data_IF_524250528020
#
_entry.id   IF_524250528020
#
_cell.length_a   1.000
_cell.length_b   1.000
_cell.length_c   1.000
_cell.angle_alpha   90.00
_cell.angle_beta   90.00
_cell.angle_gamma   90.00
#
_symmetry.space_group_name_H-M   'P 1'
#
loop_
_entity.id
_entity.type
_entity.pdbx_description
1 polymer ?
#
# COMPACT_ATOMS: atom_id res chain seq x y z
N UNK A 1 -26.67 19.25 -12.53
CA UNK A 1 -25.95 18.86 -11.45
C UNK A 1 -25.11 17.90 -11.45
N UNK A 2 -23.69 17.88 -11.89
CA UNK A 2 -22.78 17.08 -12.18
C UNK A 2 -22.94 16.31 -10.92
N UNK A 3 -23.35 15.22 -10.64
CA UNK A 3 -23.12 14.40 -9.04
C UNK A 3 -21.58 14.39 -9.25
N UNK A 4 -21.03 15.11 -8.18
CA UNK A 4 -19.49 14.65 -8.01
C UNK A 4 -19.84 13.29 -7.41
N UNK A 5 -18.78 12.37 -8.25
CA UNK A 5 -18.81 10.83 -8.37
C UNK A 5 -17.56 11.09 -6.98
N UNK A 6 -17.61 10.09 -6.15
CA UNK A 6 -16.22 10.59 -4.96
C UNK A 6 -15.53 9.64 -5.44
N UNK A 7 -14.14 10.50 -5.35
CA UNK A 7 -12.86 10.02 -5.74
C UNK A 7 -12.31 9.29 -4.62
N UNK A 8 -12.96 9.55 -3.50
CA UNK A 8 -12.22 8.91 -2.00
C UNK A 8 -12.76 7.47 -1.85
N UNK A 9 -12.06 6.34 -2.01
CA UNK A 9 -12.73 5.14 -1.68
C UNK A 9 -11.84 4.50 -0.33
N UNK A 10 -12.70 4.20 0.87
CA UNK A 10 -11.92 3.47 1.80
C UNK A 10 -12.18 2.16 1.78
N UNK A 11 -11.43 1.11 1.84
CA UNK A 11 -11.44 -0.09 1.60
C UNK A 11 -11.83 -0.56 3.18
N UNK A 12 -13.15 -1.17 3.42
CA UNK A 12 -12.92 -1.33 4.67
C UNK A 12 -14.09 -2.66 5.36
N UNK A 13 -13.79 -3.40 5.71
CA UNK A 13 -14.70 -4.87 5.53
C UNK A 13 -15.89 -4.38 6.81
N UNK A 14 -17.23 -4.86 5.95
CA UNK A 14 -18.69 -4.14 6.20
C UNK A 14 -19.31 -4.71 7.44
N UNK A 15 -18.54 -5.09 8.82
CA UNK A 15 -18.90 -5.57 9.89
C UNK A 15 -17.63 -4.94 10.91
N UNK A 16 -16.74 -4.08 10.66
CA UNK A 16 -15.59 -3.70 11.19
C UNK A 16 -16.27 -2.72 11.74
N UNK A 17 -16.77 -2.51 12.60
CA UNK A 17 -17.73 -1.17 13.06
C UNK A 17 -16.66 -0.04 13.64
N UNK A 18 -15.31 -0.87 14.35
CA UNK A 18 -14.31 0.65 15.32
C UNK A 18 -13.53 1.09 13.74
N UNK A 19 -13.50 0.51 12.96
CA UNK A 19 -12.43 0.70 11.92
C UNK A 19 -13.11 1.46 11.03
N UNK A 20 -14.37 1.25 10.66
CA UNK A 20 -15.44 2.28 10.19
C UNK A 20 -16.13 3.53 10.81
N UNK A 21 -15.79 3.47 11.84
CA UNK A 21 -16.30 4.57 12.87
C UNK A 21 -15.00 5.53 12.63
N UNK A 22 -14.07 4.85 13.01
CA UNK A 22 -12.42 5.58 13.33
C UNK A 22 -12.73 6.29 11.64
N UNK A 23 -13.08 5.34 10.46
CA UNK A 23 -12.53 6.85 9.35
C UNK A 23 -13.83 7.48 9.04
N UNK A 24 -15.22 7.25 9.66
CA UNK A 24 -15.71 8.31 9.17
C UNK A 24 -15.45 9.67 10.15
N UNK A 25 -14.91 9.10 11.72
CA UNK A 25 -14.24 10.41 12.20
C UNK A 25 -13.28 11.01 11.84
N UNK A 26 -11.73 10.55 11.20
CA UNK A 26 -10.78 11.25 10.35
C UNK A 26 -11.32 11.65 9.17
N UNK A 27 -12.21 11.12 8.17
CA UNK A 27 -12.85 11.97 6.93
C UNK A 27 -13.60 13.24 7.69
N UNK A 28 -14.57 12.95 8.45
CA UNK A 28 -16.13 13.85 9.07
C UNK A 28 -15.09 15.13 9.38
N UNK A 29 -14.31 14.68 10.65
CA UNK A 29 -13.84 15.82 10.78
C UNK A 29 -13.00 17.40 10.48
N UNK A 30 -12.75 16.42 8.93
CA UNK A 30 -12.14 17.48 8.03
C UNK A 30 -12.88 17.18 7.01
N UNK A 31 -13.92 17.14 7.04
CA UNK A 31 -14.96 17.15 5.74
C UNK A 31 -14.67 16.99 4.54
N UNK A 32 -13.53 16.04 4.45
CA UNK A 32 -13.72 14.97 3.29
C UNK A 32 -14.71 14.43 2.85
N UNK A 33 -15.20 14.23 1.33
CA UNK A 33 -16.14 13.56 0.91
C UNK A 33 -15.33 11.86 0.91
N UNK A 34 -16.16 10.82 1.12
CA UNK A 34 -15.61 9.29 1.08
C UNK A 34 -16.16 8.56 0.99
N UNK A 35 -16.45 7.41 0.21
CA UNK A 35 -16.87 6.55 0.00
C UNK A 35 -16.56 4.74 0.53
N UNK A 36 -17.08 3.83 1.30
CA UNK A 36 -16.77 2.57 1.87
C UNK A 36 -16.80 1.80 0.43
N UNK A 37 -15.76 0.93 0.45
CA UNK A 37 -15.98 0.42 -0.40
C UNK A 37 -15.17 -1.35 0.47
N UNK A 38 -16.60 -2.35 0.11
CA UNK A 38 -16.80 -3.40 1.13
C UNK A 38 -15.77 -4.19 0.54
N UNK A 39 -14.69 -4.26 1.50
CA UNK A 39 -13.41 -5.39 1.25
C UNK A 39 -14.14 -6.49 1.53
N UNK A 40 -13.35 -7.54 -0.06
CA UNK A 40 -13.15 -9.33 0.31
C UNK A 40 -12.84 -9.66 1.38
N UNK A 41 -13.55 -10.48 1.72
CA UNK A 41 -12.87 -11.16 3.16
C UNK A 41 -13.06 -12.61 2.80
N UNK A 42 -12.61 -13.98 3.30
CA UNK A 42 -12.54 -15.13 2.70
C UNK A 42 -13.97 -15.59 2.89
N UNK A 43 -14.30 -15.92 1.74
CA UNK A 43 -15.93 -15.98 1.02
C UNK A 43 -16.45 -16.69 0.00
N UNK A 44 -16.95 -17.31 -0.59
CA UNK A 44 -17.17 -17.47 -1.72
C UNK A 44 -17.42 -16.35 -2.51
N UNK A 45 -17.93 -15.46 -2.38
CA UNK A 45 -17.93 -13.67 -3.30
C UNK A 45 -16.41 -13.85 -3.59
N UNK A 46 -15.49 -13.78 -2.43
CA UNK A 46 -14.08 -14.20 -2.97
C UNK A 46 -13.72 -14.56 -4.03
N UNK A 47 -13.79 -15.93 -3.67
CA UNK A 47 -13.44 -17.28 -4.87
C UNK A 47 -13.69 -16.88 -6.56
N UNK A 48 -15.27 -16.70 -6.49
CA UNK A 48 -15.98 -15.97 -7.54
C UNK A 48 -15.48 -15.15 -8.58
N UNK A 49 -14.84 -13.91 -7.41
CA UNK A 49 -13.88 -12.84 -8.31
C UNK A 49 -12.25 -13.37 -8.64
N UNK A 50 -12.14 -14.17 -7.88
CA UNK A 50 -10.88 -14.58 -8.04
C UNK A 50 -10.63 -15.41 -9.09
N UNK A 51 -11.65 -16.27 -9.19
CA UNK A 51 -11.82 -17.24 -10.48
C UNK A 51 -11.69 -16.49 -11.89
N UNK A 52 -12.82 -15.50 -11.66
CA UNK A 52 -13.28 -14.76 -12.92
C UNK A 52 -12.05 -13.64 -13.07
N UNK A 53 -11.09 -12.96 -12.24
CA UNK A 53 -10.62 -11.96 -13.12
C UNK A 53 -9.09 -11.89 -12.82
N UNK A 54 -8.96 -12.94 -11.78
CA UNK A 54 -7.36 -13.15 -11.64
C UNK A 54 -7.09 -15.28 -11.05
N UNK A 55 -7.16 -15.47 -11.92
CA UNK A 55 -7.08 -17.04 -11.50
C UNK A 55 -5.68 -17.45 -11.25
N UNK A 56 -4.73 -16.97 -11.72
CA UNK A 56 -3.48 -16.76 -10.91
C UNK A 56 -3.17 -16.58 -9.64
N UNK A 57 -3.77 -15.28 -9.01
CA UNK A 57 -4.12 -15.36 -7.74
C UNK A 57 -4.76 -16.26 -6.96
N UNK A 58 -5.98 -16.96 -7.50
CA UNK A 58 -6.42 -17.84 -6.51
C UNK A 58 -5.58 -19.27 -6.56
N UNK A 59 -4.99 -19.69 -7.67
CA UNK A 59 -4.19 -20.99 -7.67
C UNK A 59 -2.60 -20.34 -6.67
N UNK A 60 -2.19 -19.14 -6.39
CA UNK A 60 -1.13 -19.37 -5.70
C UNK A 60 -1.18 -19.44 -4.53
N UNK A 61 -0.29 -20.50 -3.57
CA UNK A 61 -0.14 -20.65 -2.30
C UNK A 61 0.77 -19.85 -1.44
N UNK A 62 1.17 -18.37 -2.01
CA UNK A 62 1.96 -17.84 -1.48
C UNK A 62 0.53 -16.39 -0.77
N UNK A 63 0.19 -16.57 -0.75
CA UNK A 63 -0.86 -15.68 -0.61
C UNK A 63 -1.78 -16.19 1.02
N UNK A 64 -2.27 -15.72 1.73
CA UNK A 64 -3.42 -15.72 2.39
C UNK A 64 -4.87 -15.07 1.63
N UNK A 65 -5.66 -16.22 2.12
CA UNK A 65 -6.75 -15.95 1.44
C UNK A 65 -7.37 -13.99 2.14
N UNK A 66 -6.47 -13.66 3.23
CA UNK A 66 -7.00 -12.46 3.79
C UNK A 66 -6.03 -11.47 2.44
N UNK A 67 -4.79 -11.68 2.25
CA UNK A 67 -4.10 -11.07 1.46
C UNK A 67 -4.35 -11.31 -0.09
N UNK A 68 -5.84 -12.37 -0.27
CA UNK A 68 -5.97 -12.42 -1.78
C UNK A 68 -7.47 -11.94 -1.75
N UNK A 69 -7.45 -11.25 -0.76
CA UNK A 69 -8.84 -10.29 -0.05
C UNK A 69 -8.81 -8.47 -0.46
N UNK A 70 -7.77 -8.44 0.18
CA UNK A 70 -6.87 -7.24 0.35
C UNK A 70 -6.61 -6.16 -1.19
N UNK A 71 -5.69 -7.82 -1.93
CA UNK A 71 -5.14 -7.96 -3.29
C UNK A 71 -6.55 -7.57 -4.06
N UNK A 72 -8.03 -8.29 -4.11
CA UNK A 72 -9.24 -8.38 -4.91
C UNK A 72 -9.82 -6.55 -4.43
N UNK A 73 -9.79 -6.62 -3.38
CA UNK A 73 -10.48 -5.10 -2.81
C UNK A 73 -9.72 -3.85 -3.37
N UNK A 74 -8.58 -3.84 -3.84
CA UNK A 74 -7.71 -2.95 -4.77
C UNK A 74 -8.26 -2.98 -6.50
N UNK A 75 -7.95 -4.35 -6.58
CA UNK A 75 -8.00 -4.73 -8.06
C UNK A 75 -9.61 -4.24 -8.70
N UNK A 76 -10.66 -4.62 -7.70
CA UNK A 76 -11.90 -4.19 -7.99
C UNK A 76 -12.22 -2.72 -8.27
N UNK A 77 -11.20 -1.86 -7.31
CA UNK A 77 -11.04 -0.30 -7.14
C UNK A 77 -10.76 0.25 -8.69
N UNK A 78 -9.81 -0.35 -8.93
CA UNK A 78 -8.70 0.09 -10.47
C UNK A 78 -9.74 -0.34 -11.10
N UNK A 79 -10.61 -1.37 -11.62
CA UNK A 79 -11.59 -1.66 -12.13
C UNK A 79 -12.89 -0.60 -12.61
N UNK A 80 -13.15 -0.42 -11.09
CA UNK A 80 -14.19 0.55 -11.47
C UNK A 80 -13.52 1.79 -11.96
N UNK A 81 -12.33 2.37 -11.21
CA UNK A 81 -12.03 3.16 -12.13
C UNK A 81 -11.53 3.54 -13.67
N UNK A 82 -11.13 2.46 -14.02
CA UNK A 82 -11.39 1.86 -15.68
C UNK A 82 -12.20 1.81 -16.10
N UNK A 83 -13.50 1.09 -15.60
CA UNK A 83 -15.19 0.57 -16.31
C UNK A 83 -15.98 1.95 -16.47
N UNK A 84 -16.05 3.10 -15.85
CA UNK A 84 -16.25 3.93 -15.20
C UNK A 84 -15.90 5.43 -15.94
N UNK A 85 -14.47 5.54 -16.59
CA UNK A 85 -13.99 6.20 -17.30
C UNK A 85 -13.90 7.34 -16.05
N UNK A 86 -13.06 6.84 -15.24
CA UNK A 86 -12.70 8.44 -14.22
C UNK A 86 -11.03 8.70 -14.10
N UNK A 87 -10.71 9.50 -14.34
CA UNK A 87 -9.73 10.11 -14.74
C UNK A 87 -8.34 9.56 -13.15
N UNK A 88 -9.15 9.80 -12.05
CA UNK A 88 -8.43 9.05 -10.71
C UNK A 88 -9.32 8.50 -10.37
N UNK A 89 -8.80 7.73 -9.29
CA UNK A 89 -9.24 7.78 -7.87
C UNK A 89 -8.43 7.73 -6.93
N UNK A 90 -8.83 7.83 -5.46
CA UNK A 90 -7.86 7.53 -3.87
C UNK A 90 -8.20 6.65 -3.49
N UNK A 91 -6.90 5.55 -2.97
CA UNK A 91 -7.42 4.53 -1.78
C UNK A 91 -7.75 4.79 -0.84
N UNK A 92 -7.47 4.29 0.09
CA UNK A 92 -7.40 3.97 2.15
C UNK A 92 -7.88 2.69 1.91
N UNK A 93 -6.90 2.56 2.98
CA UNK A 93 -7.17 1.11 4.05
C UNK A 93 -7.71 2.05 5.16
N UNK A 94 -8.76 0.93 6.01
CA UNK A 94 -9.41 1.59 7.16
C UNK A 94 -8.66 1.85 8.89
N UNK A 95 -7.62 1.61 8.20
CA UNK A 95 -6.54 1.66 9.40
C UNK A 95 -6.22 2.95 9.56
N UNK A 96 -5.89 4.07 8.68
CA UNK A 96 -5.40 5.13 8.42
C UNK A 96 -5.70 6.62 9.36
N UNK A 97 -4.55 7.15 9.68
CA UNK A 97 -4.36 8.58 10.40
C UNK A 97 -4.41 9.37 9.09
N UNK A 98 -5.19 10.44 9.36
CA UNK A 98 -4.85 11.72 8.58
C UNK A 98 -4.35 13.15 9.37
N UNK A 99 -3.41 13.38 8.33
CA UNK A 99 -2.61 14.48 8.70
C UNK A 99 -3.04 15.72 8.87
N UNK A 100 -2.30 16.91 8.82
CA UNK A 100 -2.35 18.18 8.75
C UNK A 100 -2.86 18.38 7.24
N UNK A 101 -3.92 19.54 6.87
CA UNK A 101 -4.37 19.59 6.01
C UNK A 101 -5.03 18.74 4.76
N UNK A 102 -4.79 17.69 5.52
CA UNK A 102 -5.53 16.17 4.33
C UNK A 102 -6.44 16.69 3.46
N UNK A 103 -7.48 17.57 4.25
CA UNK A 103 -8.55 18.12 3.34
C UNK A 103 -8.71 19.35 2.02
N UNK A 104 -7.42 19.99 1.99
CA UNK A 104 -6.53 20.31 1.02
C UNK A 104 -6.21 19.55 -0.39
N UNK A 105 -6.12 18.06 -0.06
CA UNK A 105 -5.63 17.39 -1.23
C UNK A 105 -6.48 16.30 -1.56
N UNK A 106 -7.64 15.94 -0.75
CA UNK A 106 -8.90 15.03 -0.54
C UNK A 106 -10.18 15.57 -0.82
N UNK A 107 -10.43 16.57 -0.34
CA UNK A 107 -11.80 17.59 -0.52
C UNK A 107 -11.66 18.25 -2.24
N UNK A 108 -10.29 18.55 -2.15
CA UNK A 108 -10.60 18.98 -3.93
C UNK A 108 -9.42 18.16 -5.06
N UNK A 109 -9.73 18.24 -6.32
CA UNK A 109 -9.20 18.20 -7.13
C UNK A 109 -8.17 18.93 -7.88
N UNK A 110 -8.09 20.02 -8.46
CA UNK A 110 -7.68 20.82 -8.88
C UNK A 110 -6.26 21.10 -8.74
N UNK A 111 -5.99 20.88 -7.76
CA UNK A 111 -3.69 20.82 -7.40
C UNK A 111 -3.69 19.58 -8.35
N UNK A 112 -4.69 18.39 -7.88
CA UNK A 112 -3.69 16.93 -8.92
C UNK A 112 -4.01 17.51 -10.46
N UNK A 113 -5.33 17.98 -11.16
CA UNK A 113 -5.28 18.18 -12.42
C UNK A 113 -4.41 18.74 -13.29
N UNK A 114 -4.04 20.29 -12.29
CA UNK A 114 -2.70 21.29 -12.91
C UNK A 114 -1.00 20.24 -12.67
N UNK A 115 -1.66 19.35 -12.35
CA UNK A 115 0.63 18.70 -12.38
C UNK A 115 0.33 17.10 -13.05
N UNK A 116 -0.81 16.80 -13.21
CA UNK A 116 -1.10 15.81 -13.66
C UNK A 116 -1.68 15.38 -15.03
N UNK A 117 -1.31 14.34 -15.66
CA UNK A 117 -1.76 13.88 -16.83
C UNK A 117 -2.54 12.76 -16.62
N UNK A 118 -3.54 12.24 -16.33
CA UNK A 118 -4.20 11.09 -15.64
C UNK A 118 -4.22 9.71 -16.74
N UNK A 119 -3.83 10.04 -17.91
CA UNK A 119 -3.62 8.52 -19.38
C UNK A 119 -2.12 8.22 -18.99
N UNK A 120 -1.35 9.03 -18.54
CA UNK A 120 0.17 8.85 -18.04
C UNK A 120 0.20 7.65 -16.91
N UNK A 121 1.25 6.44 -16.92
CA UNK A 121 1.11 5.38 -15.84
C UNK A 121 1.91 6.15 -14.76
N UNK A 122 0.70 6.77 -13.76
CA UNK A 122 1.20 7.40 -12.36
C UNK A 122 0.84 6.60 -11.00
N UNK A 123 1.02 6.51 -10.15
CA UNK A 123 0.51 5.73 -8.71
C UNK A 123 1.05 7.45 -7.49
N UNK A 124 0.48 8.15 -7.22
CA UNK A 124 1.12 9.17 -6.07
C UNK A 124 0.67 8.76 -4.85
N UNK A 125 1.98 8.29 -4.19
CA UNK A 125 1.86 7.42 -2.39
C UNK A 125 1.52 8.75 -1.58
N UNK A 126 0.37 8.94 -0.41
CA UNK A 126 0.27 9.22 0.37
C UNK A 126 0.68 9.22 1.52
N UNK A 127 0.76 7.94 1.54
CA UNK A 127 1.02 6.94 2.61
C UNK A 127 2.55 7.31 3.09
N UNK A 128 2.86 7.43 4.61
CA UNK A 128 4.30 6.72 4.70
C UNK A 128 4.12 5.78 5.61
N UNK A 129 4.84 4.50 5.54
CA UNK A 129 5.55 3.54 6.84
C UNK A 129 6.56 4.08 7.49
N UNK A 130 7.22 5.58 7.72
CA UNK A 130 8.10 5.86 8.53
C UNK A 130 9.52 4.85 8.31
N UNK A 131 10.05 4.59 7.47
CA UNK A 131 11.23 3.41 7.00
C UNK A 131 11.74 4.91 6.58
N UNK A 132 13.11 4.38 6.20
CA UNK A 132 14.39 5.14 5.18
C UNK A 132 13.91 4.71 3.77
N UNK A 133 13.88 5.71 3.07
CA UNK A 133 13.69 5.20 1.54
C UNK A 133 14.35 6.20 0.24
N UNK A 134 14.74 6.01 -0.75
CA UNK A 134 15.40 6.57 -1.43
C UNK A 134 14.08 6.98 -2.48
N UNK A 135 14.54 8.77 -2.17
CA UNK A 135 13.64 9.44 -2.90
C UNK A 135 14.73 10.47 -3.91
N UNK A 136 13.98 10.53 -5.50
CA UNK A 136 14.68 11.45 -6.76
C UNK A 136 13.90 12.66 -6.87
N UNK A 137 14.48 14.17 -6.98
CA UNK A 137 13.79 14.99 -6.92
C UNK A 137 13.14 15.26 -8.32
N UNK A 138 11.50 15.21 -7.99
CA UNK A 138 11.09 16.01 -9.95
C UNK A 138 11.09 17.16 -9.71
N UNK A 139 11.63 18.19 -10.93
CA UNK A 139 11.88 19.43 -11.16
C UNK A 139 10.96 19.86 -11.72
N UNK A 140 8.99 18.43 -12.81
CA UNK A 140 8.10 19.48 -13.22
C UNK A 140 7.17 19.42 -12.62
N UNK A 141 7.20 19.21 -11.20
CA UNK A 141 6.01 19.09 -10.82
C UNK A 141 6.42 20.00 -9.60
N UNK A 142 5.14 21.12 -9.68
CA UNK A 142 5.36 22.25 -7.98
C UNK A 142 5.02 21.81 -7.07
N UNK A 143 5.59 22.06 -6.10
CA UNK A 143 5.06 21.64 -4.19
C UNK A 143 3.69 22.23 -4.02
N UNK A 144 2.61 21.82 -2.96
CA UNK A 144 1.33 22.26 -2.76
C UNK A 144 1.00 21.80 -1.16
N UNK A 145 0.84 23.04 -0.58
CA UNK A 145 0.55 23.29 0.97
C UNK A 145 1.97 22.72 1.48
N UNK A 146 3.53 23.15 1.09
CA UNK A 146 4.62 22.57 1.52
C UNK A 146 5.02 21.39 1.48
N UNK A 147 4.69 20.35 0.83
CA UNK A 147 4.87 19.48 0.35
C UNK A 147 5.14 18.88 -1.07
N UNK A 148 6.48 18.45 -0.88
CA UNK A 148 7.00 18.07 -2.24
C UNK A 148 6.48 16.86 -2.55
N UNK A 149 6.57 16.57 -4.30
CA UNK A 149 6.20 15.66 -4.96
C UNK A 149 7.42 15.00 -5.85
N UNK A 150 7.76 14.00 -5.18
CA UNK A 150 8.83 13.07 -5.55
C UNK A 150 9.09 11.93 -5.81
N UNK A 151 10.20 11.39 -7.04
CA UNK A 151 9.80 10.30 -7.45
C UNK A 151 10.81 9.09 -6.38
N UNK A 152 9.67 8.37 -5.85
CA UNK A 152 10.64 7.31 -5.03
C UNK A 152 11.35 5.71 -6.23
N UNK A 153 12.36 5.58 -5.51
CA UNK A 153 13.33 5.25 -6.08
C UNK A 153 13.91 3.46 -5.25
N UNK A 154 13.09 3.17 -4.09
CA UNK A 154 13.21 2.18 -3.71
C UNK A 154 11.81 1.68 -2.92
N UNK A 155 12.15 0.65 -2.43
CA UNK A 155 11.40 -0.44 -1.79
C UNK A 155 10.62 0.63 -0.66
N UNK A 156 8.88 0.65 -0.38
CA UNK A 156 8.62 1.55 0.53
C UNK A 156 7.48 0.16 1.11
N UNK A 157 6.89 -0.21 2.23
CA UNK A 157 5.81 -0.58 2.62
C UNK A 157 4.32 -0.27 2.14
N UNK A 158 3.63 -1.29 2.35
CA UNK A 158 1.99 -0.47 2.37
C UNK A 158 1.28 -0.10 1.47
N UNK A 159 -0.01 -0.30 1.29
CA UNK A 159 -0.51 0.16 0.47
C UNK A 159 -2.03 1.04 0.81
N UNK A 160 -1.91 1.76 1.93
CA UNK A 160 -2.75 2.19 3.42
C UNK A 160 -3.33 3.80 2.69
N UNK A 161 -2.58 4.54 1.47
CA UNK A 161 -3.35 5.75 1.20
C UNK A 161 -2.19 5.72 -0.11
N UNK A 162 -3.30 6.38 -1.53
CA UNK A 162 -2.62 6.61 -2.43
C UNK A 162 -3.60 7.14 -3.79
N UNK A 163 -3.36 7.94 -4.22
CA UNK A 163 -3.91 8.16 -5.92
C UNK A 163 -3.70 7.28 -6.76
N UNK A 164 -4.47 6.59 -7.55
CA UNK A 164 -3.95 6.16 -8.95
C UNK A 164 -4.95 6.49 -10.20
N UNK A 165 -3.78 7.09 -11.06
CA UNK A 165 -4.28 7.56 -12.35
C UNK A 165 -4.88 6.24 -13.25
N UNK A 166 -5.81 6.92 -14.65
CA UNK A 166 -6.50 5.79 -15.20
C UNK A 166 -5.66 5.23 -15.77
N UNK A 167 -4.64 5.21 -16.54
CA UNK A 167 -3.53 4.93 -17.13
C UNK A 167 -2.81 4.05 -16.42
N UNK A 168 -2.45 4.08 -14.99
CA UNK A 168 -2.11 3.18 -13.86
C UNK A 168 -2.98 2.24 -13.40
N UNK A 169 -4.43 2.89 -13.30
CA UNK A 169 -5.44 1.54 -13.10
C UNK A 169 -5.43 0.58 -14.03
N UNK A 170 -5.39 1.00 -15.45
CA UNK A 170 -4.90 0.17 -16.41
C UNK A 170 -3.93 -1.09 -16.96
N UNK A 171 -3.02 -0.16 -17.05
CA UNK A 171 -1.71 -0.76 -16.58
C UNK A 171 -1.53 -2.39 -15.52
N UNK A 172 -1.83 -1.40 -14.33
CA UNK A 172 -1.59 -2.65 -13.33
C UNK A 172 -3.16 -3.53 -13.26
N UNK A 173 -3.30 -3.13 -13.78
CA UNK A 173 -4.79 -4.42 -14.17
C UNK A 173 -4.57 -5.62 -15.41
N UNK A 174 -3.39 -4.84 -15.85
CA UNK A 174 -3.29 -6.00 -17.29
C UNK A 174 -1.81 -7.07 -16.63
N UNK A 175 -1.08 -6.08 -15.94
CA UNK A 175 -0.01 -6.88 -15.12
C UNK A 175 -0.13 -7.49 -14.31
N UNK A 176 -1.26 -7.84 -13.43
CA UNK A 176 -1.85 -8.93 -12.75
C UNK A 176 -2.35 -10.34 -13.32
N UNK A 177 -2.85 -9.32 -14.66
CA UNK A 177 -3.84 -10.55 -15.00
C UNK A 177 -2.46 -11.77 -15.75
N UNK A 178 -1.80 -11.43 -16.41
CA UNK A 178 -0.55 -11.65 -16.69
C UNK A 178 0.54 -12.32 -16.26
N UNK A 179 0.39 -11.68 -14.51
CA UNK A 179 1.66 -12.81 -13.58
C UNK A 179 1.17 -14.13 -13.57
N UNK A 180 2.33 -15.00 -13.51
CA UNK A 180 2.04 -16.77 -13.64
C UNK A 180 1.92 -16.85 -11.76
N UNK A 181 1.38 -17.84 -11.43
CA UNK A 181 0.99 -17.55 -9.94
C UNK A 181 2.38 -17.99 -8.99
N UNK A 182 3.62 -17.80 -9.66
CA UNK A 182 4.78 -18.25 -9.35
C UNK A 182 5.25 -16.31 -8.92
N UNK A 183 4.68 -15.35 -9.47
CA UNK A 183 5.37 -14.00 -9.63
C UNK A 183 4.23 -13.64 -8.33
N UNK A 184 3.23 -13.69 -7.95
CA UNK A 184 2.44 -13.20 -7.16
C UNK A 184 2.75 -12.76 -6.28
N UNK A 185 2.81 -11.92 -5.81
CA UNK A 185 3.45 -11.52 -4.18
C UNK A 185 2.41 -10.52 -3.58
N UNK A 186 2.39 -10.00 -2.30
CA UNK A 186 1.38 -9.36 -1.78
C UNK A 186 1.24 -7.47 -2.66
N UNK A 187 0.23 -7.07 -2.86
CA UNK A 187 -0.12 -6.12 -3.27
C UNK A 187 0.92 -4.58 -3.37
N UNK A 188 1.51 -4.61 -1.84
CA UNK A 188 2.49 -3.37 -1.68
C UNK A 188 3.62 -3.81 -2.75
N UNK A 189 3.90 -4.73 -1.91
CA UNK A 189 5.34 -5.37 -2.60
C UNK A 189 5.54 -5.69 -4.28
N UNK A 190 4.29 -5.25 -4.89
CA UNK A 190 4.11 -6.05 -6.01
C UNK A 190 4.54 -4.19 -6.47
N UNK A 191 3.39 -3.21 -6.29
CA UNK A 191 2.98 -1.69 -6.76
C UNK A 191 4.89 -0.97 -6.06
N UNK A 192 5.19 -1.29 -5.16
CA UNK A 192 6.02 -0.05 -4.55
C UNK A 192 7.52 -0.88 -4.10
N UNK A 193 7.79 -2.38 -4.71
CA UNK A 193 8.66 -2.94 -4.53
C UNK A 193 9.43 -3.25 -6.26
N UNK A 194 8.61 -4.51 -6.55
CA UNK A 194 8.73 -5.04 -8.33
C UNK A 194 9.15 -3.89 -9.27
N UNK A 195 7.92 -3.26 -8.89
CA UNK A 195 7.75 -2.34 -10.49
C UNK A 195 8.45 -0.77 -10.17
N UNK A 196 8.66 -0.40 -9.22
CA UNK A 196 9.47 1.23 -9.11
C UNK A 196 10.43 0.80 -10.21
N UNK A 197 10.99 0.07 -10.38
CA UNK A 197 11.78 0.63 -11.60
C UNK A 197 12.03 0.27 -12.71
N UNK A 198 11.02 -0.24 -13.32
CA UNK A 198 9.78 -0.37 -14.61
C UNK A 198 9.79 1.14 -15.65
N UNK A 199 10.19 0.98 -16.43
CA UNK A 199 10.25 1.85 -17.32
C UNK A 199 8.59 1.97 -17.90
N UNK A 200 8.72 3.67 -17.57
CA UNK A 200 6.92 3.71 -17.99
C UNK A 200 5.95 3.91 -16.83
N UNK A 201 6.45 3.16 -15.58
CA UNK A 201 5.69 3.10 -14.57
C UNK A 201 6.53 4.16 -13.22
N UNK A 202 5.00 4.90 -13.41
CA UNK A 202 5.77 6.15 -12.22
C UNK A 202 5.04 6.31 -10.91
N UNK A 203 6.04 5.71 -9.62
CA UNK A 203 5.52 5.89 -8.21
C UNK A 203 5.57 7.23 -7.71
N UNK A 204 5.05 8.48 -7.54
CA UNK A 204 5.67 9.86 -6.75
C UNK A 204 5.18 9.08 -5.43
N UNK A 205 5.93 9.83 -4.42
CA UNK A 205 5.50 10.25 -2.62
C UNK A 205 5.49 11.56 -2.69
N UNK A 206 4.08 11.68 -2.08
CA UNK A 206 4.35 13.29 -1.24
C UNK A 206 5.04 12.86 0.09
N UNK A 207 5.43 14.32 0.28
CA UNK A 207 6.66 14.37 0.97
C UNK A 207 6.42 16.26 1.79
N UNK A 208 6.06 16.18 3.02
CA UNK A 208 5.37 14.66 4.34
C UNK A 208 4.15 14.36 3.62
N UNK A 209 4.08 13.08 4.12
CA UNK A 209 2.97 12.03 3.81
C UNK A 209 1.82 12.81 4.88
N UNK A 210 0.74 12.56 3.73
CA UNK A 210 -1.10 13.13 4.73
C UNK A 210 -1.47 12.07 5.25
N UNK A 211 -0.83 10.82 5.14
CA UNK A 211 -1.25 9.76 5.86
C UNK A 211 -0.50 8.56 6.57
N UNK A 212 -1.00 8.16 7.57
CA UNK A 212 -0.15 6.47 8.28
C UNK A 212 -1.24 5.59 8.61
N UNK A 213 -0.11 4.41 8.77
CA UNK A 213 -1.30 3.52 8.99
C UNK A 213 -1.38 3.63 11.15
N UNK A 214 -2.52 3.48 11.90
CA UNK A 214 -2.58 4.01 13.05
C UNK A 214 -1.69 2.68 13.75
N UNK A 215 -1.08 1.72 13.33
CA UNK A 215 -0.16 0.51 14.08
C UNK A 215 1.48 0.82 14.06
N UNK A 216 1.38 1.92 13.07
CA UNK A 216 2.61 1.74 12.27
C UNK A 216 2.87 3.14 13.03
N UNK A 217 2.30 4.04 12.93
CA UNK A 217 1.96 5.72 14.54
C UNK A 217 2.18 5.05 16.31
N UNK A 218 1.40 4.41 16.16
CA UNK A 218 1.24 4.03 17.58
C UNK A 218 1.84 2.67 18.16
N UNK A 219 2.37 2.18 17.44
CA UNK A 219 2.77 0.58 17.60
C UNK A 219 1.94 -0.72 19.06
N UNK A 220 2.99 -0.66 20.01
CA UNK A 220 2.02 -1.10 21.12
C UNK A 220 1.39 -0.64 21.88
N UNK A 221 0.74 1.11 21.54
CA UNK A 221 -0.33 1.53 21.42
C UNK A 221 -1.19 1.27 20.88
N UNK A 222 -1.13 0.93 20.21
CA UNK A 222 -2.20 0.50 18.87
C UNK A 222 -3.85 -0.02 18.96
N UNK A 223 -4.59 0.70 18.87
CA UNK A 223 -6.19 0.37 19.05
C UNK A 223 -6.99 -0.52 17.94
N UNK A 224 -6.28 -0.32 16.80
CA UNK A 224 -6.63 -1.13 15.48
C UNK A 224 -6.19 -1.87 14.72
N UNK A 225 -6.70 -3.35 15.42
CA UNK A 225 -5.95 -4.56 15.18
C UNK A 225 -5.98 -5.19 13.72
N UNK A 226 -5.00 -5.68 13.26
CA UNK A 226 -4.55 -6.28 11.47
C UNK A 226 -5.35 -7.62 11.92
N UNK A 227 -6.14 -7.81 11.26
CA UNK A 227 -6.97 -9.04 10.87
C UNK A 227 -5.82 -10.05 10.24
N UNK A 228 -5.25 -9.13 9.07
CA UNK A 228 -4.36 -10.05 8.05
C UNK A 228 -2.41 -10.57 9.13
N UNK A 229 -2.05 -9.25 9.67
CA UNK A 229 -1.22 -9.82 10.37
C UNK A 229 -1.78 -10.71 11.75
N UNK A 230 -2.41 -11.09 12.17
CA UNK A 230 -2.79 -12.43 12.92
C UNK A 230 -2.60 -13.48 12.03
N UNK A 231 -3.31 -13.59 10.79
CA UNK A 231 -3.27 -14.44 9.85
C UNK A 231 -1.66 -14.87 9.29
N UNK A 232 -1.25 -13.51 8.78
CA UNK A 232 0.45 -13.91 8.76
C UNK A 232 1.11 -14.76 9.64
N UNK A 233 1.21 -14.61 10.99
CA UNK A 233 1.72 -14.85 11.93
C UNK A 233 1.26 -16.94 11.92
N UNK A 234 0.53 -16.96 11.79
CA UNK A 234 -0.38 -17.99 11.76
C UNK A 234 0.38 -19.46 10.93
N UNK A 235 0.74 -18.71 9.31
CA UNK A 235 1.22 -19.14 8.12
C UNK A 235 2.85 -19.24 8.69
N UNK A 236 3.26 -18.33 8.89
CA UNK A 236 4.70 -18.55 9.47
C UNK A 236 5.11 -19.33 10.29
N UNK A 237 4.03 -20.07 11.08
CA UNK A 237 4.37 -21.32 12.28
C UNK A 237 3.80 -22.16 11.38
N UNK A 238 3.13 -22.75 10.59
CA UNK A 238 2.74 -24.15 9.91
C UNK A 238 4.22 -24.31 8.94
N UNK A 239 4.26 -23.42 8.03
CA UNK A 239 5.94 -23.85 7.29
C UNK A 239 7.42 -24.12 7.86
N UNK A 240 7.51 -24.08 9.28
CA UNK A 240 8.24 -24.13 9.65
C UNK A 240 8.77 -25.52 11.04
N UNK A 241 8.18 -26.74 10.67
CA UNK A 241 8.32 -27.99 10.95
C UNK A 241 9.69 -28.39 10.27
N UNK A 242 10.62 -27.38 10.66
CA UNK A 242 12.08 -27.90 10.40
C UNK A 242 12.84 -29.46 11.16
N UNK A 243 13.54 -30.34 10.43
CA UNK A 243 14.72 -31.59 11.14
C UNK A 243 15.34 -31.23 12.37
N UNK A 244 16.12 -31.83 12.99
CA UNK A 244 16.46 -31.60 13.94
C UNK A 244 18.23 -31.59 13.31
N UNK A 245 18.46 -31.21 12.96
CA UNK A 245 20.17 -31.26 12.18
C UNK A 245 20.09 -30.25 11.94
N UNK A 246 18.95 -29.41 11.08
CA UNK A 246 18.51 -28.11 10.66
C UNK A 246 18.78 -27.05 11.73
N UNK A 247 18.15 -27.65 13.26
CA UNK A 247 18.29 -26.67 14.27
C UNK A 247 19.78 -26.34 14.58
N UNK A 248 20.59 -27.40 14.42
CA UNK A 248 22.10 -27.72 15.12
C UNK A 248 23.41 -26.54 14.52
N UNK A 249 22.56 -26.48 12.82
CA UNK A 249 23.03 -25.52 11.88
C UNK A 249 23.07 -24.41 12.76
N UNK A 250 21.94 -23.89 12.45
CA UNK A 250 21.31 -22.56 13.13
C UNK A 250 21.74 -22.41 14.31
N UNK A 251 21.93 -22.76 15.04
CA UNK A 251 22.65 -22.63 16.43
C UNK A 251 24.05 -21.97 16.21
N UNK A 252 25.13 -22.97 15.43
CA UNK A 252 26.26 -22.78 15.27
C UNK A 252 25.95 -21.16 14.47
N UNK A 253 25.47 -21.21 13.47
CA UNK A 253 25.24 -20.00 12.65
C UNK A 253 25.05 -18.92 13.68
N UNK A 254 23.96 -19.26 14.40
CA UNK A 254 23.68 -17.77 15.42
C UNK A 254 24.77 -17.76 15.98
N UNK A 255 25.66 -18.47 16.67
CA UNK A 255 26.66 -18.15 17.65
C UNK A 255 27.55 -17.53 16.64
N UNK A 256 28.03 -17.80 15.82
CA UNK A 256 28.85 -16.85 14.33
C UNK A 256 28.37 -15.44 14.41
N UNK A 257 26.82 -15.80 13.92
CA UNK A 257 26.45 -14.16 13.79
C UNK A 257 26.20 -12.94 14.96
N UNK A 258 26.29 -13.25 15.79
CA UNK A 258 26.24 -13.13 17.40
C UNK A 258 27.47 -12.28 17.76
N UNK A 259 28.78 -12.87 17.24
CA UNK A 259 29.97 -12.74 17.88
C UNK A 259 30.23 -11.33 16.52
N UNK A 260 29.53 -11.46 15.63
CA UNK A 260 29.66 -10.32 14.42
C UNK A 260 28.74 -9.57 14.03
N UNK A 261 28.08 -9.34 14.76
CA UNK A 261 26.31 -8.85 14.69
C UNK A 261 26.43 -7.32 14.89
N UNK A 262 27.46 -6.42 15.86
CA UNK A 262 26.73 -5.28 16.30
C UNK A 262 27.62 -4.42 14.84
N UNK A 263 28.69 -4.68 14.48
CA UNK A 263 29.86 -4.37 13.84
C UNK A 263 29.36 -4.67 12.29
N UNK A 264 28.68 -5.58 12.17
CA UNK A 264 28.17 -6.22 10.32
C UNK A 264 26.65 -5.12 10.20
N UNK A 265 26.26 -5.59 11.19
CA UNK A 265 24.70 -4.60 11.44
C UNK A 265 24.72 -3.15 11.40
N UNK A 266 25.56 -2.57 11.95
CA UNK A 266 26.09 -1.41 11.91
C UNK A 266 26.13 -0.67 10.37
N UNK A 267 27.22 -1.49 9.45
CA UNK A 267 28.30 -1.21 8.38
C UNK A 267 27.14 -1.75 7.26
N UNK A 268 26.22 -2.66 7.38
CA UNK A 268 24.99 -2.99 6.28
C UNK A 268 24.08 -2.17 6.60
N UNK A 269 23.56 -1.65 7.71
CA UNK A 269 22.67 -0.37 7.97
C UNK A 269 23.30 1.01 7.53
N UNK A 270 24.29 1.44 7.76
CA UNK A 270 25.00 2.46 7.07
C UNK A 270 25.30 2.38 5.74
N UNK A 271 25.32 1.45 5.02
CA UNK A 271 25.36 1.41 3.98
C UNK A 271 24.18 1.09 3.04
N UNK A 272 23.04 0.63 3.58
CA UNK A 272 21.71 0.39 3.38
C UNK A 272 20.93 1.52 3.41
N UNK A 273 21.48 3.25 4.34
CA UNK A 273 20.27 3.76 4.23
C UNK A 273 21.19 4.82 4.01
N UNK A 274 22.66 4.97 2.99
CA UNK A 274 22.93 6.16 2.32
C UNK A 274 22.35 6.35 1.10
N UNK A 275 21.86 7.52 1.33
CA UNK A 275 20.91 8.45 0.45
C UNK A 275 19.08 8.53 0.92
N UNK A 276 19.13 7.67 1.47
CA UNK A 276 17.55 7.31 2.15
C UNK A 276 17.49 8.21 3.16
N UNK A 277 16.08 8.82 3.23
CA UNK A 277 15.75 9.67 3.92
C UNK A 277 14.12 9.06 4.43
N UNK A 278 13.68 9.75 5.55
CA UNK A 278 12.45 9.06 6.22
C UNK A 278 11.49 10.29 6.00
N UNK A 279 10.29 9.77 5.18
CA UNK A 279 9.06 10.50 4.18
C UNK A 279 8.18 10.24 5.70
N UNK A 280 8.03 12.04 6.41
CA UNK A 280 7.50 12.26 7.80
C UNK A 280 6.10 11.91 7.21
N UNK A 281 5.59 11.98 8.62
CA UNK A 281 3.78 11.94 8.83
C UNK A 281 3.49 13.49 9.41
N UNK A 282 3.16 14.46 8.83
CA UNK A 282 2.65 15.34 9.53
C UNK A 282 1.04 15.55 8.90
#
# INVERSE_FOLDING_TARGET
>A
MHFIENKNFVISIPTADKRRNHIIQQFGQKKIPFEFFDAFIPSERLNDHLQRYLPNVDATPRLTMGEKGCLMSHFMLWKKCVDDDLDYITLFEDDILLGENAEQFLAEDEWLKVRFNFQEIFVLRLETFLMPVKIEKQQGILPFQQREIDILKSKHFGTAGYVISHGAAKYLIEVFEKFSSEEIKPIDEIMFNQLIDISGYQVYQLNPAICVQELQLNQENSVLESGLQKERKKNTVSHTKKTLKQRFIRIKDNIIRAINKEKWEEKQNVNENLGKEIVRFM
#
